data_IF_353647369140
#
_entry.id   IF_353647369140
#
_cell.length_a   1.000
_cell.length_b   1.000
_cell.length_c   1.000
_cell.angle_alpha   90.00
_cell.angle_beta   90.00
_cell.angle_gamma   90.00
#
_symmetry.space_group_name_H-M   'P 1'
#
loop_
_entity.id
_entity.type
_entity.pdbx_description
1 polymer ?
#
# COMPACT_ATOMS: atom_id res chain seq x y z
N UNK A 1 -0.80 -22.67 -16.61
CA UNK A 1 -0.92 -21.71 -15.32
C UNK A 1 -1.00 -20.60 -15.41
N UNK A 2 -2.04 -19.87 -15.46
CA UNK A 2 -1.53 -18.38 -15.70
C UNK A 2 -0.81 -17.79 -15.01
N UNK A 3 -0.01 -16.77 -15.42
CA UNK A 3 1.26 -16.27 -13.92
C UNK A 3 -0.05 -15.41 -13.12
N UNK A 4 1.05 -15.79 -11.83
CA UNK A 4 -0.05 -15.07 -10.38
C UNK A 4 0.36 -13.02 -10.69
N UNK A 5 -0.61 -12.86 -10.56
CA UNK A 5 -0.99 -11.07 -10.92
C UNK A 5 -0.49 -10.78 -9.33
N UNK A 6 -0.16 -9.47 -9.49
CA UNK A 6 -0.35 -8.43 -7.70
C UNK A 6 -0.76 -7.34 -8.57
N UNK A 7 -1.53 -6.66 -7.75
CA UNK A 7 -2.30 -5.04 -8.03
C UNK A 7 -1.26 -4.31 -7.32
N UNK A 8 -0.66 -3.69 -7.44
CA UNK A 8 -0.22 -2.28 -6.85
C UNK A 8 -0.92 -1.27 -6.84
N UNK A 9 -1.47 -0.84 -5.48
CA UNK A 9 -2.04 0.14 -5.88
C UNK A 9 -1.21 1.75 -5.62
N UNK A 10 -1.41 2.87 -5.92
CA UNK A 10 -0.51 4.31 -6.33
C UNK A 10 -1.78 5.29 -5.48
N UNK A 11 -0.96 6.06 -4.83
CA UNK A 11 -2.18 7.25 -4.11
C UNK A 11 -2.47 8.40 -5.92
N UNK A 12 -3.83 8.67 -6.08
CA UNK A 12 -3.68 9.82 -7.37
C UNK A 12 -3.57 11.39 -6.61
N UNK A 13 -3.45 11.14 -5.43
CA UNK A 13 -3.28 12.49 -4.69
C UNK A 13 -1.64 13.20 -4.59
N UNK A 14 -2.00 14.71 -4.85
CA UNK A 14 -0.44 15.20 -5.11
C UNK A 14 0.05 16.27 -4.18
N UNK A 15 -1.40 16.65 -3.45
CA UNK A 15 -1.19 17.76 -2.86
C UNK A 15 -1.23 17.40 -1.14
N UNK A 16 -0.49 17.89 -0.24
CA UNK A 16 -0.46 17.58 1.42
C UNK A 16 -1.29 18.73 2.07
N UNK A 17 -2.56 17.63 2.17
CA UNK A 17 -3.97 18.43 2.70
C UNK A 17 -3.88 20.21 1.86
N UNK A 18 -4.16 20.81 2.87
CA UNK A 18 -3.63 22.59 2.08
C UNK A 18 -2.95 23.16 2.83
N UNK A 19 -1.49 22.55 2.52
CA UNK A 19 -0.12 22.63 2.96
C UNK A 19 0.28 23.64 1.82
N UNK A 20 0.12 23.49 0.32
CA UNK A 20 0.59 23.78 -0.76
C UNK A 20 1.83 22.62 -0.87
N UNK A 21 1.89 22.37 -0.45
CA UNK A 21 3.11 21.17 -0.81
C UNK A 21 2.88 19.87 -1.60
N UNK A 22 3.69 19.88 -2.15
CA UNK A 22 3.63 18.39 -2.98
C UNK A 22 3.60 16.90 -2.16
N UNK A 23 3.06 16.23 -2.72
CA UNK A 23 3.01 14.60 -1.94
C UNK A 23 2.66 13.70 -3.57
N UNK A 24 2.42 12.39 -2.95
CA UNK A 24 2.62 11.35 -3.68
C UNK A 24 2.34 10.06 -2.84
N UNK A 25 2.68 8.45 -3.73
CA UNK A 25 3.40 7.93 -3.51
C UNK A 25 4.81 7.60 -3.01
N UNK A 26 5.21 6.96 -2.10
CA UNK A 26 7.08 6.60 -1.63
C UNK A 26 8.06 6.21 -2.42
N UNK A 27 8.49 6.07 -3.18
CA UNK A 27 9.15 5.83 -4.45
C UNK A 27 9.81 4.30 -3.96
N UNK A 28 10.34 4.22 -3.01
CA UNK A 28 11.06 2.96 -2.13
C UNK A 28 9.91 1.79 -2.02
N UNK A 29 8.93 2.33 -1.76
CA UNK A 29 7.37 1.66 -1.25
C UNK A 29 7.27 0.75 -2.63
N UNK A 30 7.41 1.27 -3.66
CA UNK A 30 7.22 0.84 -4.81
C UNK A 30 8.31 -0.12 -5.19
N UNK A 31 9.29 0.50 -5.34
CA UNK A 31 10.70 -0.39 -5.94
C UNK A 31 10.55 -1.58 -5.36
N UNK A 32 10.91 -1.55 -4.06
CA UNK A 32 11.62 -2.58 -3.36
C UNK A 32 10.27 -3.96 -3.55
N UNK A 33 9.43 -3.75 -3.06
CA UNK A 33 8.29 -4.88 -3.09
C UNK A 33 8.40 -5.07 -4.71
N UNK A 34 8.23 -3.95 -5.36
CA UNK A 34 8.19 -4.68 -6.99
C UNK A 34 9.43 -5.72 -7.85
N UNK A 35 10.32 -5.33 -6.93
CA UNK A 35 11.66 -6.39 -7.36
C UNK A 35 11.57 -7.63 -6.49
N UNK A 36 11.09 -7.56 -5.56
CA UNK A 36 10.42 -9.14 -4.66
C UNK A 36 9.44 -9.35 -5.34
N UNK A 37 8.50 -9.13 -5.89
CA UNK A 37 7.81 -9.76 -7.06
C UNK A 37 7.98 -10.10 -7.84
N UNK A 38 8.66 -9.57 -9.16
CA UNK A 38 9.60 -9.40 -9.84
C UNK A 38 10.57 -10.78 -10.38
N UNK A 39 11.30 -10.50 -9.39
CA UNK A 39 11.76 -11.41 -8.78
C UNK A 39 11.78 -13.33 -8.53
N UNK A 40 10.49 -13.05 -8.06
CA UNK A 40 9.58 -14.22 -7.94
C UNK A 40 8.34 -14.43 -8.97
N UNK A 41 8.86 -13.92 -10.08
CA UNK A 41 8.14 -14.15 -11.27
C UNK A 41 6.54 -13.91 -11.50
N UNK A 42 6.30 -12.40 -10.57
CA UNK A 42 5.04 -12.47 -10.37
C UNK A 42 4.62 -11.52 -11.45
N UNK A 43 3.71 -11.19 -12.18
CA UNK A 43 3.12 -10.33 -13.04
C UNK A 43 3.15 -8.68 -12.22
N UNK A 44 2.80 -7.77 -12.46
CA UNK A 44 2.68 -6.44 -11.45
C UNK A 44 1.20 -5.65 -12.79
N UNK A 45 0.65 -5.24 -11.57
CA UNK A 45 -0.41 -3.93 -12.46
C UNK A 45 -0.30 -2.92 -11.70
N UNK A 46 -0.62 -1.96 -11.89
CA UNK A 46 -0.27 -0.43 -11.04
C UNK A 46 -1.91 0.08 -11.44
N UNK A 47 -2.38 0.71 -10.20
CA UNK A 47 -3.88 1.13 -10.26
C UNK A 47 -3.74 2.71 -9.48
N UNK A 48 -4.68 3.67 -9.35
CA UNK A 48 -4.82 4.38 -8.42
C UNK A 48 -6.27 4.85 -8.73
N UNK A 49 -6.32 5.75 -7.52
CA UNK A 49 -7.99 6.19 -7.64
C UNK A 49 -8.70 6.78 -8.71
N UNK A 50 -8.15 8.05 -9.57
CA UNK A 50 -8.44 8.06 -10.74
C UNK A 50 -8.08 7.77 -11.89
N UNK A 51 -6.60 7.13 -11.94
CA UNK A 51 -5.77 6.37 -13.06
C UNK A 51 -4.87 7.52 -13.34
N UNK A 52 -4.07 7.07 -14.70
CA UNK A 52 -3.67 8.27 -15.07
C UNK A 52 -2.48 8.57 -14.62
N UNK A 53 -1.40 9.66 -14.50
CA UNK A 53 0.07 9.44 -13.80
C UNK A 53 -0.75 9.91 -12.05
N UNK A 54 0.46 8.73 -11.39
CA UNK A 54 0.31 8.59 -10.01
C UNK A 54 1.75 10.07 -9.51
N UNK A 55 1.36 10.94 -8.37
CA UNK A 55 2.45 11.90 -8.53
C UNK A 55 3.48 11.05 -7.37
N UNK A 56 4.95 11.08 -7.57
CA UNK A 56 5.96 10.30 -6.80
C UNK A 56 6.46 11.59 -5.84
N UNK A 57 6.73 10.66 -4.64
CA UNK A 57 8.05 11.18 -3.93
C UNK A 57 9.13 10.50 -3.37
N UNK A 58 10.29 10.51 -2.50
CA UNK A 58 10.92 10.34 -1.71
C UNK A 58 12.20 9.70 -3.14
N UNK A 59 12.17 10.49 -4.50
CA UNK A 59 13.36 10.18 -5.24
C UNK A 59 14.57 10.15 -4.26
N UNK A 60 15.39 9.35 -4.17
CA UNK A 60 16.56 8.87 -3.94
C UNK A 60 17.33 8.20 -5.06
N UNK A 61 18.24 8.92 -5.70
CA UNK A 61 18.63 7.99 -7.02
C UNK A 61 20.21 7.40 -6.16
N UNK A 62 20.75 7.13 -4.97
CA UNK A 62 21.58 6.86 -4.01
C UNK A 62 20.93 5.09 -3.47
N UNK A 63 19.62 5.08 -3.88
CA UNK A 63 19.19 3.94 -3.90
C UNK A 63 18.99 3.24 -5.01
N UNK A 64 19.75 1.97 -5.31
CA UNK A 64 19.86 0.94 -7.10
C UNK A 64 18.64 0.70 -7.32
N UNK A 65 17.22 0.36 -6.38
CA UNK A 65 16.11 0.30 -7.28
C UNK A 65 15.20 1.28 -7.58
N UNK A 66 15.44 2.61 -6.73
CA UNK A 66 14.57 3.66 -7.17
C UNK A 66 15.64 4.13 -8.43
N UNK A 67 16.81 3.62 -8.83
CA UNK A 67 17.57 4.80 -9.91
C UNK A 67 17.30 3.28 -11.26
N UNK A 68 16.94 1.99 -10.62
CA UNK A 68 17.10 1.30 -11.59
C UNK A 68 15.48 1.43 -12.46
N UNK A 69 14.49 1.60 -11.47
CA UNK A 69 12.75 1.74 -12.06
C UNK A 69 12.88 3.06 -12.99
N UNK A 70 13.79 4.19 -12.05
CA UNK A 70 13.39 5.60 -13.32
C UNK A 70 14.50 5.23 -14.42
N UNK A 71 15.20 4.34 -14.24
CA UNK A 71 15.90 4.40 -15.58
C UNK A 71 15.44 3.49 -16.97
N UNK A 72 14.28 3.04 -16.78
CA UNK A 72 13.22 2.09 -16.87
C UNK A 72 11.63 2.63 -17.86
N UNK A 73 11.85 3.30 -18.76
CA UNK A 73 11.28 3.88 -19.35
C UNK A 73 9.88 3.51 -19.60
N UNK A 74 9.78 1.97 -19.39
CA UNK A 74 8.90 1.17 -19.55
C UNK A 74 7.62 1.13 -18.15
N UNK A 75 8.56 1.18 -16.94
CA UNK A 75 7.84 1.19 -15.49
C UNK A 75 7.59 2.51 -15.38
N UNK A 76 8.42 3.44 -15.30
CA UNK A 76 7.99 4.79 -15.34
C UNK A 76 6.66 5.33 -16.50
N UNK A 77 6.08 4.90 -17.29
CA UNK A 77 5.30 5.17 -18.20
C UNK A 77 4.22 4.15 -17.91
N UNK A 78 4.34 3.35 -16.95
CA UNK A 78 2.64 2.67 -16.35
C UNK A 78 2.61 3.07 -15.03
N UNK A 79 3.25 3.94 -14.09
CA UNK A 79 2.81 4.74 -13.24
C UNK A 79 2.43 6.09 -13.73
N UNK A 80 3.05 6.68 -14.64
CA UNK A 80 2.42 7.77 -15.55
C UNK A 80 0.96 7.75 -16.35
N UNK A 81 0.37 6.30 -16.34
CA UNK A 81 -0.23 5.82 -17.20
C UNK A 81 -1.26 4.60 -16.26
N UNK A 82 -1.75 4.40 -14.98
CA UNK A 82 -1.96 3.45 -14.31
C UNK A 82 -3.49 3.29 -14.61
N UNK A 83 -3.83 1.86 -14.25
CA UNK A 83 -5.30 1.73 -14.13
C UNK A 83 -6.43 2.96 -13.54
N UNK A 84 -7.67 2.54 -13.67
CA UNK A 84 -8.52 3.12 -12.79
C UNK A 84 -9.36 1.89 -12.61
N UNK A 85 -9.56 1.66 -10.92
CA UNK A 85 -10.55 1.24 -10.53
C UNK A 85 -12.04 0.32 -11.30
N UNK A 86 -12.34 0.71 -12.47
CA UNK A 86 -13.08 0.70 -13.17
C UNK A 86 -12.53 -0.50 -13.91
N UNK A 87 -11.70 -0.67 -14.52
CA UNK A 87 -10.68 -1.67 -15.49
C UNK A 87 -10.03 -2.73 -14.60
N UNK A 88 -10.09 -2.85 -13.33
CA UNK A 88 -9.84 -3.95 -12.82
C UNK A 88 -10.49 -5.40 -12.61
N UNK A 89 -10.53 -6.47 -12.89
CA UNK A 89 -11.30 -7.39 -12.72
C UNK A 89 -10.58 -8.20 -11.39
N UNK A 90 -11.02 -8.01 -10.24
CA UNK A 90 -10.08 -8.57 -9.01
C UNK A 90 -10.14 -10.15 -9.19
N UNK A 91 -10.66 -11.06 -9.81
CA UNK A 91 -10.59 -12.24 -10.07
C UNK A 91 -9.16 -12.41 -11.04
N UNK A 92 -8.29 -11.45 -11.59
CA UNK A 92 -6.79 -11.68 -12.24
C UNK A 92 -6.33 -11.67 -11.49
N UNK A 93 -5.87 -11.33 -10.10
CA UNK A 93 -5.29 -10.90 -9.09
C UNK A 93 -5.09 -11.96 -7.89
N UNK A 94 -3.86 -12.80 -7.65
CA UNK A 94 -3.69 -13.51 -6.61
C UNK A 94 -2.97 -12.57 -5.21
N UNK A 95 -3.15 -11.15 -5.35
CA UNK A 95 -2.94 -10.33 -4.29
C UNK A 95 -3.11 -8.97 -4.77
N UNK A 96 -3.44 -8.23 -3.79
CA UNK A 96 -3.00 -6.86 -4.08
C UNK A 96 -2.34 -5.87 -2.74
N UNK A 97 -1.68 -4.49 -3.12
CA UNK A 97 -0.61 -3.87 -2.26
C UNK A 97 -0.95 -2.40 -2.59
N UNK A 98 -0.68 -1.90 -1.39
CA UNK A 98 -0.83 -0.91 -0.97
C UNK A 98 0.52 -0.07 -0.75
N UNK A 99 0.85 0.38 -1.28
CA UNK A 99 2.02 1.64 -1.20
C UNK A 99 1.96 2.43 -0.46
N UNK A 100 2.67 3.14 0.31
CA UNK A 100 2.48 4.60 0.79
C UNK A 100 3.19 5.77 0.01
N UNK A 101 3.42 6.48 1.53
CA UNK A 101 3.32 7.85 1.07
C UNK A 101 1.98 8.61 1.71
N UNK A 102 2.40 9.63 1.91
CA UNK A 102 1.22 10.95 2.48
C UNK A 102 -0.34 10.57 2.11
N UNK A 103 -0.19 11.09 0.65
CA UNK A 103 -1.32 10.93 -0.25
C UNK A 103 -2.16 10.28 0.10
N UNK A 104 -1.87 9.16 -0.08
CA UNK A 104 -2.93 7.82 0.73
C UNK A 104 -4.01 8.32 1.38
N UNK A 105 -3.41 9.02 2.24
CA UNK A 105 -4.69 9.46 3.48
C UNK A 105 -5.62 10.09 2.99
N UNK A 106 -5.68 10.71 2.04
CA UNK A 106 -6.66 11.55 1.23
C UNK A 106 -7.88 11.09 0.40
N UNK A 107 -7.47 10.13 -0.12
CA UNK A 107 -7.77 8.93 -1.53
C UNK A 107 -8.24 7.74 -1.15
N UNK A 108 -7.27 6.98 -0.34
CA UNK A 108 -7.22 5.58 -0.13
C UNK A 108 -8.71 5.12 0.87
N UNK A 109 -8.85 6.08 2.01
CA UNK A 109 -9.74 5.58 2.45
C UNK A 109 -11.04 5.70 2.16
N UNK A 110 -11.60 6.12 1.50
CA UNK A 110 -12.85 6.40 0.97
C UNK A 110 -13.04 5.97 -0.59
N UNK A 111 -12.19 5.50 -1.35
CA UNK A 111 -12.04 4.96 -2.35
C UNK A 111 -12.99 3.35 -2.35
N UNK A 112 -14.33 3.63 -2.48
CA UNK A 112 -15.35 2.07 -1.94
C UNK A 112 -15.10 1.16 -3.61
N UNK A 113 -14.27 1.53 -4.43
CA UNK A 113 -13.91 0.84 -5.41
C UNK A 113 -12.79 0.08 -4.85
N UNK A 114 -11.55 0.92 -4.98
CA UNK A 114 -10.48 -0.07 -4.57
C UNK A 114 -10.88 -0.59 -3.17
N UNK A 115 -11.95 -0.70 -2.12
CA UNK A 115 -12.36 -1.20 -0.74
C UNK A 115 -12.71 -2.63 -1.23
N UNK A 116 -13.72 -2.16 -2.53
CA UNK A 116 -14.68 -3.67 -3.13
C UNK A 116 -13.29 -4.96 -3.84
N UNK A 117 -12.22 -4.28 -4.41
CA UNK A 117 -11.48 -5.05 -5.18
C UNK A 117 -10.67 -5.74 -4.24
N UNK A 118 -10.39 -4.98 -2.78
CA UNK A 118 -9.48 -5.67 -1.86
C UNK A 118 -10.33 -6.85 -1.25
N UNK A 119 -11.44 -6.71 -0.72
CA UNK A 119 -11.95 -7.31 -0.43
C UNK A 119 -12.75 -8.10 -1.36
N UNK A 120 -13.18 -8.18 -2.60
CA UNK A 120 -13.23 -9.77 -3.59
C UNK A 120 -12.05 -10.16 -3.17
N UNK A 121 -10.66 -9.99 -3.53
CA UNK A 121 -9.18 -10.50 -3.63
C UNK A 121 -9.13 -11.16 -2.35
N UNK A 122 -9.60 -10.39 -1.02
CA UNK A 122 -9.09 -11.21 -0.19
C UNK A 122 -10.23 -12.66 -0.04
N UNK A 123 -11.57 -12.21 -0.05
CA UNK A 123 -12.55 -13.34 0.27
C UNK A 123 -12.47 -14.51 -0.87
N UNK A 124 -11.81 -13.92 -2.13
CA UNK A 124 -11.24 -15.28 -3.10
C UNK A 124 -10.12 -16.35 -2.32
N UNK A 125 -9.41 -15.92 -1.41
CA UNK A 125 -8.31 -16.24 -0.78
C UNK A 125 -7.13 -15.68 -1.45
N UNK A 126 -6.65 -14.62 -1.46
CA UNK A 126 -6.30 -13.84 -2.37
C UNK A 126 -5.68 -13.15 -1.12
N UNK A 127 -4.24 -11.88 -1.15
CA UNK A 127 -3.67 -11.67 -0.17
C UNK A 127 -3.55 -10.33 -0.31
N UNK A 128 -3.60 -9.57 0.60
CA UNK A 128 -4.02 -7.57 0.71
C UNK A 128 -2.64 -7.59 1.29
N UNK A 129 -1.96 -6.45 0.98
CA UNK A 129 -0.73 -6.05 1.88
C UNK A 129 -0.94 -4.71 1.65
N UNK A 130 -0.11 -3.92 2.63
CA UNK A 130 0.18 -2.34 3.25
C UNK A 130 1.61 -2.41 4.32
N UNK A 131 1.74 -0.90 3.23
CA UNK A 131 3.14 -0.21 4.05
C UNK A 131 2.89 0.96 4.43
N UNK A 132 3.71 1.84 5.79
CA UNK A 132 3.71 2.98 5.94
C UNK A 132 1.86 3.85 6.02
N UNK A 133 2.02 4.69 5.43
CA UNK A 133 0.14 5.13 5.21
C UNK A 133 -0.30 4.02 4.35
N UNK A 134 0.17 3.04 3.53
CA UNK A 134 -0.73 2.72 2.30
C UNK A 134 -1.89 1.75 3.30
N UNK A 135 -1.81 1.41 4.69
CA UNK A 135 -3.04 0.81 5.43
C UNK A 135 -4.14 2.14 5.68
N UNK A 136 -3.88 3.12 5.32
CA UNK A 136 -5.03 3.52 5.18
C UNK A 136 -6.27 3.50 4.68
N UNK A 137 -5.90 2.67 2.97
CA UNK A 137 -6.91 2.36 2.58
C UNK A 137 -7.64 0.74 3.32
N UNK A 138 -7.11 0.46 4.04
CA UNK A 138 -7.77 -0.84 4.92
C UNK A 138 -8.81 -0.38 5.71
N UNK A 139 -9.05 1.09 6.63
CA UNK A 139 -9.68 1.51 7.82
C UNK A 139 -11.29 1.69 7.26
N UNK A 140 -11.56 1.49 6.26
CA UNK A 140 -12.96 1.15 5.75
C UNK A 140 -13.59 -0.44 4.87
N UNK A 141 -12.25 -0.91 4.38
CA UNK A 141 -12.33 -2.59 4.03
C UNK A 141 -13.47 -2.78 4.74
N UNK A 142 -14.57 -3.04 4.24
CA UNK A 142 -15.59 -4.04 4.69
C UNK A 142 -15.35 -5.72 3.73
N UNK A 143 -15.62 -6.75 4.72
CA UNK A 143 -16.09 -8.07 4.33
C UNK A 143 -17.66 -8.59 3.75
N UNK A 144 -18.21 -9.24 3.41
CA UNK A 144 -19.51 -9.66 2.92
C UNK A 144 -19.96 -9.97 4.18
N UNK A 145 -19.40 -10.08 5.04
CA UNK A 145 -20.12 -10.60 6.94
C UNK A 145 -20.18 -9.36 7.26
N UNK A 146 -19.93 -8.01 6.72
CA UNK A 146 -20.29 -6.71 7.09
C UNK A 146 -18.75 -6.28 8.50
N UNK A 147 -17.87 -6.92 8.78
CA UNK A 147 -16.33 -6.91 9.88
C UNK A 147 -15.80 -6.00 8.88
N UNK A 148 -14.78 -5.61 9.44
CA UNK A 148 -14.00 -4.40 9.01
C UNK A 148 -12.49 -5.76 8.60
N UNK A 149 -12.13 -6.23 7.58
CA UNK A 149 -11.03 -6.68 7.00
C UNK A 149 -9.78 -6.99 8.02
N UNK A 150 -9.20 -5.11 8.72
CA UNK A 150 -8.49 -5.71 9.80
C UNK A 150 -9.11 -5.97 11.33
N UNK A 151 -10.61 -5.74 11.71
CA UNK A 151 -11.20 -6.74 12.83
C UNK A 151 -10.20 -7.62 13.51
N UNK A 152 -9.99 -7.96 14.62
CA UNK A 152 -9.53 -8.73 15.54
C UNK A 152 -7.79 -9.73 14.53
N UNK A 153 -7.35 -8.00 13.85
CA UNK A 153 -6.17 -8.97 13.22
C UNK A 153 -4.67 -8.37 13.81
N UNK A 154 -3.98 -8.79 13.28
CA UNK A 154 -3.11 -7.86 14.20
C UNK A 154 -2.19 -7.25 12.74
N UNK A 155 -1.59 -5.76 13.06
CA UNK A 155 -1.21 -5.06 11.68
C UNK A 155 -0.69 -4.04 12.81
N UNK A 156 0.20 -3.52 11.55
CA UNK A 156 1.26 -2.57 11.80
C UNK A 156 1.17 -1.66 11.12
N UNK A 157 1.44 -0.24 11.24
CA UNK A 157 1.13 0.94 9.79
C UNK A 157 1.88 2.55 10.50
N UNK A 158 2.26 2.99 10.02
CA UNK A 158 3.00 4.27 10.13
C UNK A 158 2.58 5.09 11.47
N UNK A 159 3.09 5.02 12.76
CA UNK A 159 2.51 5.11 13.98
C UNK A 159 2.36 7.01 14.47
N UNK A 160 1.67 6.66 15.37
CA UNK A 160 1.45 8.28 15.69
C UNK A 160 2.99 8.82 16.22
N UNK A 161 3.67 8.21 16.51
CA UNK A 161 5.12 8.47 17.20
C UNK A 161 5.98 8.76 15.88
N UNK A 162 5.68 8.32 14.82
CA UNK A 162 6.70 8.34 13.50
C UNK A 162 5.60 9.81 12.89
N UNK A 163 4.12 9.98 12.35
CA UNK A 163 3.59 11.20 12.39
C UNK A 163 3.93 12.12 12.89
N UNK A 164 4.08 12.33 14.39
CA UNK A 164 4.76 13.76 15.25
C UNK A 164 5.95 13.82 14.63
N UNK A 165 6.74 12.65 14.82
CA UNK A 165 8.48 13.11 14.10
C UNK A 165 8.70 13.61 13.06
N UNK A 166 7.44 13.47 12.21
CA UNK A 166 7.95 13.57 10.48
C UNK A 166 7.10 15.47 10.68
N UNK A 167 6.43 15.82 11.81
CA UNK A 167 5.84 17.08 12.19
C UNK A 167 4.05 17.07 11.17
N UNK A 168 3.96 16.10 11.10
CA UNK A 168 2.54 16.07 10.02
C UNK A 168 1.00 15.40 11.06
N UNK A 169 1.48 15.37 12.06
CA UNK A 169 0.46 15.07 12.85
C UNK A 169 -0.90 16.24 12.74
N UNK A 170 -1.14 17.15 12.53
CA UNK A 170 -1.91 17.89 12.68
C UNK A 170 -2.66 18.65 11.21
N UNK A 171 -1.75 17.67 10.34
CA UNK A 171 -1.39 18.16 8.91
C UNK A 171 -2.38 16.66 8.23
N UNK A 172 -2.59 15.32 8.64
CA UNK A 172 -3.04 14.18 8.48
C UNK A 172 -4.51 14.64 8.09
N UNK A 173 -5.40 14.09 7.79
CA UNK A 173 -6.93 14.09 7.59
C UNK A 173 -7.44 13.10 9.36
N UNK A 174 -6.73 12.05 9.82
CA UNK A 174 -6.14 11.60 11.43
C UNK A 174 -5.49 11.36 11.17
N UNK A 175 -5.11 10.48 12.46
CA UNK A 175 -3.89 9.30 12.79
C UNK A 175 -4.34 7.91 12.82
N UNK A 176 -3.46 7.51 11.56
CA UNK A 176 -3.49 6.18 10.95
C UNK A 176 -3.47 5.35 12.03
N UNK A 177 -2.64 4.83 13.23
CA UNK A 177 -2.72 4.31 14.20
C UNK A 177 -4.34 4.05 14.80
N UNK A 178 -4.61 5.17 14.86
CA UNK A 178 -5.60 5.54 16.27
C UNK A 178 -6.91 5.03 15.58
N UNK A 179 -6.97 4.96 13.89
CA UNK A 179 -7.69 4.68 13.26
C UNK A 179 -7.99 3.10 12.85
N UNK A 180 -6.71 2.67 13.11
CA UNK A 180 -7.02 0.92 12.68
C UNK A 180 -7.44 0.14 13.98
N UNK A 181 -6.94 1.07 15.41
CA UNK A 181 -7.47 0.73 16.36
C UNK A 181 -8.80 0.93 16.78
N UNK A 182 -9.43 2.09 16.18
CA UNK A 182 -11.06 2.21 16.36
C UNK A 182 -11.72 1.28 15.49
N UNK A 183 -10.42 0.83 14.22
CA UNK A 183 -11.87 -0.39 13.45
C UNK A 183 -11.16 -1.93 13.87
N UNK A 184 -10.83 -2.26 15.05
CA UNK A 184 -10.82 -3.48 15.72
C UNK A 184 -9.54 -3.99 15.62
N UNK A 185 -8.54 -3.25 14.70
CA UNK A 185 -7.14 -3.90 14.51
C UNK A 185 -6.12 -3.71 16.00
N UNK A 186 -5.62 -5.14 16.00
CA UNK A 186 -5.00 -5.17 17.45
C UNK A 186 -3.46 -4.96 16.63
N UNK A 187 -3.15 -3.38 16.93
CA UNK A 187 -2.23 -2.69 16.36
C UNK A 187 -0.46 -3.18 16.92
N UNK A 188 0.31 -3.48 16.18
CA UNK A 188 1.59 -3.80 16.52
C UNK A 188 2.31 -2.98 16.37
N UNK A 189 3.80 -2.39 16.85
CA UNK A 189 4.74 -1.18 16.98
C UNK A 189 5.78 -1.72 17.35
N UNK A 190 6.91 -1.13 16.52
CA UNK A 190 8.64 -0.88 16.81
C UNK A 190 8.94 0.16 17.02
N UNK A 191 10.21 0.69 18.13
CA UNK A 191 10.60 2.33 17.73
C UNK A 191 10.21 2.97 16.31
N UNK A 192 10.71 3.96 16.17
CA UNK A 192 10.07 4.61 15.16
C UNK A 192 11.72 4.53 14.23
N UNK A 193 10.70 4.02 12.93
CA UNK A 193 11.75 3.81 11.54
C UNK A 193 12.75 2.49 11.66
N UNK A 194 12.40 1.96 12.76
CA UNK A 194 12.41 0.60 12.44
C UNK A 194 11.50 -0.54 11.88
N UNK A 195 12.42 -1.46 10.86
CA UNK A 195 11.48 -2.71 10.29
C UNK A 195 10.43 -3.15 11.13
N UNK A 196 9.36 -3.32 10.71
CA UNK A 196 7.97 -4.11 11.17
C UNK A 196 7.01 -4.75 10.34
N UNK A 197 7.41 -5.92 10.26
CA UNK A 197 6.77 -6.66 9.27
C UNK A 197 5.55 -7.50 10.24
N UNK A 198 4.05 -7.44 10.08
CA UNK A 198 3.54 -7.82 10.45
C UNK A 198 2.80 -9.14 9.55
N UNK A 199 2.04 -10.49 9.92
CA UNK A 199 1.31 -10.67 9.23
C UNK A 199 0.07 -11.58 9.88
N UNK A 200 -0.83 -11.63 9.69
CA UNK A 200 -2.06 -11.78 10.31
C UNK A 200 -3.14 -12.49 9.28
N UNK A 201 -3.21 -13.78 9.25
CA UNK A 201 -3.66 -14.68 8.09
C UNK A 201 -3.26 -14.13 6.86
N UNK A 202 -4.05 -13.67 5.72
CA UNK A 202 -3.83 -12.92 4.49
C UNK A 202 -3.49 -11.76 4.61
N UNK A 203 -3.69 -11.05 5.58
CA UNK A 203 -2.91 -9.61 5.30
C UNK A 203 -1.52 -9.92 6.35
N UNK A 204 -0.60 -8.60 5.06
CA UNK A 204 0.86 -8.52 5.15
C UNK A 204 0.87 -6.95 5.74
N UNK A 205 1.24 -6.59 6.49
CA UNK A 205 1.31 -5.11 6.89
C UNK A 205 2.85 -4.31 7.58
N UNK A 206 3.51 -3.26 6.88
CA UNK A 206 4.51 -3.20 7.27
C UNK A 206 4.69 -1.47 8.14
N UNK A 207 5.10 -1.55 9.05
CA UNK A 207 5.15 0.39 9.82
C UNK A 207 5.31 1.32 9.29
N UNK A 208 6.86 1.45 8.26
CA UNK A 208 7.00 2.57 7.80
C UNK A 208 7.85 1.66 6.37
N UNK A 209 8.95 2.45 5.53
CA UNK A 209 9.52 2.59 4.13
C UNK A 209 10.49 1.31 4.48
N UNK A 210 11.40 1.16 5.66
CA UNK A 210 12.22 0.22 5.82
C UNK A 210 11.70 -1.29 5.69
N UNK A 211 10.54 -1.17 6.07
CA UNK A 211 9.45 -2.59 5.92
C UNK A 211 9.04 -2.79 4.86
N UNK A 212 9.02 -1.52 3.71
CA UNK A 212 8.67 -2.22 1.85
C UNK A 212 9.05 -3.73 1.44
N UNK A 213 10.50 -3.92 1.24
CA UNK A 213 10.69 -5.21 0.95
C UNK A 213 10.03 -6.10 1.47
N UNK A 214 10.02 -6.21 2.80
CA UNK A 214 10.04 -7.34 3.73
C UNK A 214 8.14 -7.99 3.93
N UNK A 215 7.66 -6.87 3.34
CA UNK A 215 5.73 -6.77 3.30
C UNK A 215 5.86 -7.48 1.80
N UNK A 216 6.39 -7.31 0.65
CA UNK A 216 6.22 -8.22 -0.43
C UNK A 216 7.06 -9.64 0.16
N UNK A 217 8.01 -10.00 0.45
CA UNK A 217 8.95 -11.31 0.81
C UNK A 217 7.73 -12.09 1.37
N UNK A 218 6.75 -10.84 2.42
CA UNK A 218 5.60 -12.01 3.18
C UNK A 218 4.45 -12.23 1.85
N UNK A 219 4.20 -11.36 1.60
CA UNK A 219 3.53 -11.54 0.21
C UNK A 219 3.88 -12.84 -0.24
N UNK A 220 4.73 -12.67 -0.77
CA UNK A 220 5.30 -13.81 -2.03
C UNK A 220 5.08 -14.93 -1.04
N UNK A 221 5.97 -15.55 0.05
CA UNK A 221 5.46 -16.11 0.27
C UNK A 221 4.12 -17.07 0.66
N UNK A 222 3.35 -16.25 1.16
CA UNK A 222 1.61 -16.49 0.96
C UNK A 222 0.94 -16.91 -0.43
N UNK A 223 1.57 -16.04 -1.12
CA UNK A 223 0.91 -16.52 -2.56
C UNK A 223 1.52 -17.92 -3.23
N UNK A 224 3.05 -18.10 -3.05
CA UNK A 224 3.28 -19.34 -3.05
C UNK A 224 3.43 -20.79 -2.58
N UNK A 225 2.28 -20.51 -1.15
CA UNK A 225 1.74 -21.92 0.02
C UNK A 225 0.57 -22.20 -0.39
#
# INVERSE_FOLDING_TARGET
MTAKKVLIVLTSRDTLGETGKETGFYLPEVTHPLDVFTRAGLAVDFVSPKGGKAPMTGIDLADPLNKAFLDNSELVSRVENTLNPAQIDPAEYSAIFYAGGHGTMWDFPDDARLAAIAANIYEAGGIVGAVCHGPAALVNIKLSNGEYLVANKTVSAFTNEEESAVGLTEIVPFLLESKLIERGANFSKVPNFQVSVVTSDRLVTGQNPASAAGVGEQMVKLINS
#
